data_IF_846285964526
#
_entry.id   IF_846285964526
#
_cell.length_a   1.000
_cell.length_b   1.000
_cell.length_c   1.000
_cell.angle_alpha   90.00
_cell.angle_beta   90.00
_cell.angle_gamma   90.00
#
_symmetry.space_group_name_H-M   'P 1'
#
loop_
_entity.id
_entity.type
_entity.pdbx_description
1 polymer ?
#
# COMPACT_ATOMS: atom_id res chain seq x y z
N UNK A 1 34.48 15.13 89.59
CA UNK A 1 35.38 15.58 88.91
C UNK A 1 35.92 15.80 87.27
N UNK A 2 35.70 17.05 86.97
CA UNK A 2 37.53 17.93 86.99
C UNK A 2 37.84 16.97 86.42
N UNK A 3 38.44 17.83 84.82
CA UNK A 3 39.22 18.77 84.28
C UNK A 3 38.94 19.29 83.45
N UNK A 4 38.72 20.49 83.70
CA UNK A 4 39.39 21.47 81.89
C UNK A 4 40.31 21.14 81.23
N UNK A 5 40.54 21.51 80.25
CA UNK A 5 42.15 22.48 80.12
C UNK A 5 41.86 22.46 78.60
N UNK A 6 41.73 24.21 78.24
CA UNK A 6 42.32 25.45 77.52
C UNK A 6 42.68 24.51 75.82
N UNK A 7 42.53 25.39 74.90
CA UNK A 7 42.19 26.51 74.43
C UNK A 7 43.95 26.86 73.04
N UNK A 8 43.58 27.12 72.11
CA UNK A 8 44.44 27.90 71.35
C UNK A 8 44.04 28.18 70.18
N UNK A 9 43.84 29.72 70.18
CA UNK A 9 43.28 30.07 68.61
C UNK A 9 44.46 29.83 67.44
N UNK A 10 44.39 29.87 65.99
CA UNK A 10 45.16 29.97 65.31
C UNK A 10 44.57 30.12 64.07
N UNK A 11 44.70 31.37 63.87
CA UNK A 11 44.48 32.72 62.29
C UNK A 11 43.75 31.47 60.93
N UNK A 12 42.77 32.15 60.62
CA UNK A 12 41.92 32.53 59.13
C UNK A 12 43.10 32.70 58.21
N UNK A 13 43.43 31.61 57.37
CA UNK A 13 43.78 32.08 55.67
C UNK A 13 43.02 31.74 55.05
N UNK A 14 42.17 32.77 54.45
CA UNK A 14 41.16 32.68 53.52
C UNK A 14 41.56 32.69 52.15
N UNK A 15 41.33 31.88 51.33
CA UNK A 15 42.05 31.25 50.07
C UNK A 15 40.36 31.02 49.49
N UNK A 16 40.27 32.30 48.62
CA UNK A 16 39.13 32.34 47.34
C UNK A 16 39.46 32.21 46.08
N UNK A 17 39.35 30.36 46.09
CA UNK A 17 39.17 29.88 44.87
C UNK A 17 37.95 30.11 44.36
N UNK A 18 38.68 31.03 42.75
CA UNK A 18 37.36 31.15 42.00
C UNK A 18 36.90 29.72 40.99
N UNK A 19 35.82 29.32 41.18
CA UNK A 19 35.79 28.30 40.85
C UNK A 19 34.71 28.94 39.43
N UNK A 20 35.75 28.61 38.10
CA UNK A 20 35.33 29.47 36.78
C UNK A 20 34.51 28.09 36.17
N UNK A 21 33.05 28.34 36.46
CA UNK A 21 32.08 27.49 36.00
C UNK A 21 32.20 27.80 34.51
N UNK A 22 32.68 26.12 33.80
CA UNK A 22 32.87 25.85 32.42
C UNK A 22 31.59 25.21 32.07
N UNK A 23 30.64 26.69 31.19
CA UNK A 23 29.76 26.16 31.29
C UNK A 23 30.06 25.42 29.43
N UNK A 24 29.66 23.91 29.57
CA UNK A 24 29.81 23.33 28.69
C UNK A 24 28.39 22.95 28.11
N UNK A 25 28.36 24.18 26.45
CA UNK A 25 27.63 24.25 25.85
C UNK A 25 27.58 23.13 24.75
N UNK A 26 26.77 22.11 25.57
CA UNK A 26 26.15 20.61 25.03
C UNK A 26 25.66 21.60 23.47
N UNK A 27 26.64 21.69 22.32
CA UNK A 27 25.80 21.67 20.77
C UNK A 27 24.88 20.98 20.52
N UNK A 28 23.94 21.50 20.60
CA UNK A 28 22.61 20.14 19.95
C UNK A 28 23.30 20.09 18.26
N UNK A 29 23.50 19.05 18.45
CA UNK A 29 24.36 18.50 16.93
C UNK A 29 22.64 18.21 16.76
N UNK A 30 21.47 18.86 16.11
CA UNK A 30 20.45 18.91 15.33
C UNK A 30 21.24 18.20 14.07
N UNK A 31 21.06 16.96 13.62
CA UNK A 31 20.83 16.41 12.53
C UNK A 31 19.67 17.41 11.73
N UNK A 32 19.88 18.52 11.42
CA UNK A 32 19.08 18.75 10.32
C UNK A 32 18.85 18.06 9.07
N UNK A 33 17.97 16.81 9.48
CA UNK A 33 17.59 16.00 8.27
C UNK A 33 17.16 16.74 7.60
N UNK A 34 17.44 17.46 6.16
CA UNK A 34 16.97 17.99 5.58
C UNK A 34 15.11 17.69 4.86
N UNK A 35 14.05 19.00 5.55
CA UNK A 35 12.08 17.98 5.30
C UNK A 35 12.57 17.86 3.57
N UNK A 36 12.37 16.85 3.86
CA UNK A 36 11.51 16.46 2.22
C UNK A 36 10.62 16.80 1.82
N UNK A 37 10.20 17.83 1.08
CA UNK A 37 9.30 18.00 0.56
C UNK A 37 8.56 18.24 -0.79
N UNK A 38 9.82 17.37 -1.64
CA UNK A 38 9.18 17.29 -3.50
C UNK A 38 9.50 15.48 -3.24
N UNK A 39 8.09 14.94 -3.61
CA UNK A 39 8.45 13.31 -3.38
C UNK A 39 7.47 12.82 -4.83
N UNK A 40 8.07 12.03 -5.50
CA UNK A 40 7.45 11.81 -6.41
C UNK A 40 7.14 9.89 -6.02
N UNK A 41 5.61 9.37 -6.43
CA UNK A 41 5.22 8.06 -5.89
C UNK A 41 5.02 7.38 -7.37
N UNK A 42 5.16 5.84 -7.30
CA UNK A 42 5.50 5.12 -8.29
C UNK A 42 4.62 3.85 -7.76
N UNK A 43 3.25 3.76 -8.12
CA UNK A 43 2.59 2.69 -7.55
C UNK A 43 1.14 3.06 -7.39
N UNK A 44 0.54 2.53 -7.45
CA UNK A 44 -1.34 3.25 -6.63
C UNK A 44 -1.00 3.12 -5.48
N UNK A 45 -0.95 1.85 -4.54
CA UNK A 45 -1.32 1.56 -3.40
C UNK A 45 -0.05 2.54 -2.47
N UNK A 46 1.24 2.69 -2.96
CA UNK A 46 2.36 3.35 -2.83
C UNK A 46 1.23 5.01 -2.55
N UNK A 47 1.40 5.48 -3.19
CA UNK A 47 0.49 6.69 -3.30
C UNK A 47 -0.38 6.80 -2.69
N UNK A 48 -1.54 6.19 -2.61
CA UNK A 48 -2.41 6.07 -1.62
C UNK A 48 -1.73 6.02 -0.18
N UNK A 49 -0.94 4.77 0.25
CA UNK A 49 -0.13 5.19 1.30
C UNK A 49 0.72 6.53 2.19
N UNK A 50 1.08 7.31 0.89
CA UNK A 50 1.73 8.53 1.16
C UNK A 50 0.55 9.46 1.34
N UNK A 51 -0.36 9.65 0.51
CA UNK A 51 -1.38 10.28 1.25
C UNK A 51 -2.13 9.99 2.88
N UNK A 52 -2.36 8.14 2.70
CA UNK A 52 -2.70 8.19 4.36
C UNK A 52 -2.32 9.19 5.54
N UNK A 53 -0.58 8.91 4.95
CA UNK A 53 0.28 9.40 6.18
C UNK A 53 0.65 11.05 5.99
N UNK A 54 -0.44 11.31 5.38
CA UNK A 54 -0.33 13.08 5.41
C UNK A 54 0.62 13.77 4.47
N UNK A 55 1.15 13.24 3.76
CA UNK A 55 2.47 13.44 2.97
C UNK A 55 1.80 13.99 1.45
N UNK A 56 0.84 14.25 1.27
CA UNK A 56 -0.65 14.55 -0.17
C UNK A 56 0.81 15.76 -1.02
N UNK A 57 0.78 16.98 0.33
CA UNK A 57 1.06 18.32 -0.34
C UNK A 57 2.71 18.30 -0.80
N UNK A 58 3.19 17.08 -0.22
CA UNK A 58 4.58 16.87 -0.97
C UNK A 58 4.87 16.71 -1.93
N UNK A 59 3.56 15.44 -2.53
CA UNK A 59 3.62 14.76 -3.92
C UNK A 59 3.75 15.61 -5.10
N UNK A 60 4.43 15.92 -6.08
CA UNK A 60 4.77 16.51 -6.98
C UNK A 60 4.89 15.97 -8.48
N UNK A 61 4.74 14.49 -8.42
CA UNK A 61 4.22 13.89 -9.35
C UNK A 61 3.82 11.89 -9.08
N UNK A 62 3.19 11.26 -9.64
CA UNK A 62 2.80 9.82 -9.55
C UNK A 62 2.59 9.56 -10.93
N UNK A 63 2.97 8.13 -10.70
CA UNK A 63 3.00 7.41 -11.98
C UNK A 63 1.40 7.05 -12.79
N UNK A 64 1.06 6.52 -13.52
CA UNK A 64 -0.34 6.33 -14.81
C UNK A 64 -0.98 5.37 -13.35
N UNK A 65 -0.91 4.89 -12.37
CA UNK A 65 -1.76 4.08 -11.33
C UNK A 65 -2.00 4.25 -10.40
N UNK A 66 -1.70 5.66 -10.08
CA UNK A 66 -1.93 6.63 -8.87
C UNK A 66 -2.94 7.62 -9.17
N UNK A 67 -4.44 6.97 -8.96
CA UNK A 67 -5.45 7.40 -9.68
C UNK A 67 -6.39 7.82 -8.06
N UNK A 68 -6.13 7.00 -7.01
CA UNK A 68 -6.76 7.97 -5.83
C UNK A 68 -5.75 7.81 -4.63
N UNK A 69 -6.44 9.02 -3.70
CA UNK A 69 -7.66 9.58 -4.40
C UNK A 69 -7.48 10.70 -5.66
N UNK A 70 -8.62 11.13 -5.98
CA UNK A 70 -8.99 11.76 -6.98
C UNK A 70 -8.00 13.44 -7.09
N UNK A 71 -7.59 13.38 -6.19
CA UNK A 71 -7.06 14.76 -5.93
C UNK A 71 -5.62 14.72 -6.91
N UNK A 72 -5.14 13.27 -6.76
CA UNK A 72 -3.59 12.57 -7.10
C UNK A 72 -3.51 13.11 -8.91
N UNK A 73 -4.85 13.21 -9.43
CA UNK A 73 -5.00 13.00 -10.82
C UNK A 73 -4.72 14.36 -11.63
N UNK A 74 -4.50 15.04 -10.83
CA UNK A 74 -4.18 16.66 -10.78
C UNK A 74 -2.85 16.75 -11.13
N UNK A 75 -2.19 15.73 -10.80
CA UNK A 75 -0.40 16.09 -10.66
C UNK A 75 0.27 15.45 -11.55
N UNK A 76 1.10 16.34 -12.04
CA UNK A 76 2.16 15.73 -13.15
C UNK A 76 2.38 14.19 -12.94
N UNK A 77 2.07 13.18 -14.28
CA UNK A 77 2.45 12.24 -14.30
C UNK A 77 3.73 11.75 -15.00
N UNK A 78 4.85 10.65 -14.36
CA UNK A 78 5.86 10.54 -14.61
C UNK A 78 5.63 9.08 -15.50
N UNK A 79 4.07 8.55 -15.97
CA UNK A 79 4.63 7.41 -16.56
C UNK A 79 4.34 6.54 -16.01
N UNK A 80 4.59 4.83 -16.77
CA UNK A 80 3.79 3.81 -16.07
C UNK A 80 5.03 3.58 -14.99
N UNK A 81 5.00 2.87 -13.88
CA UNK A 81 5.76 2.41 -12.96
C UNK A 81 7.25 1.60 -13.49
N UNK A 82 7.17 0.61 -14.58
CA UNK A 82 8.23 -0.08 -14.75
C UNK A 82 8.66 0.55 -16.33
N UNK A 83 8.32 1.67 -16.39
CA UNK A 83 8.69 2.32 -17.93
C UNK A 83 9.26 3.58 -17.52
N UNK A 84 9.45 4.46 -16.44
CA UNK A 84 9.55 6.14 -16.41
C UNK A 84 10.50 6.08 -17.02
N UNK A 85 10.33 7.45 -17.21
CA UNK A 85 11.60 8.66 -17.67
C UNK A 85 13.00 9.25 -16.95
N UNK A 86 13.82 9.12 -17.17
CA UNK A 86 14.29 9.92 -16.36
C UNK A 86 14.01 11.60 -16.63
N UNK A 87 14.11 11.90 -17.11
CA UNK A 87 13.73 13.64 -17.59
C UNK A 87 12.54 13.78 -17.37
N UNK A 88 11.75 13.10 -17.20
CA UNK A 88 10.05 13.37 -17.00
C UNK A 88 10.24 13.52 -15.46
N UNK A 89 10.68 12.13 -14.40
CA UNK A 89 10.99 12.42 -13.11
C UNK A 89 12.22 14.00 -12.47
N UNK A 90 13.11 14.09 -13.28
CA UNK A 90 14.02 15.37 -13.36
C UNK A 90 13.76 16.37 -13.31
N UNK A 91 12.55 16.82 -14.18
CA UNK A 91 11.85 18.07 -14.59
C UNK A 91 10.98 18.40 -12.99
N UNK A 92 10.83 17.59 -12.40
CA UNK A 92 10.03 17.70 -11.07
C UNK A 92 10.70 17.59 -10.06
N UNK A 93 12.05 17.88 -10.39
CA UNK A 93 13.09 18.12 -8.98
C UNK A 93 12.59 17.15 -7.70
N UNK A 94 12.62 15.93 -7.92
CA UNK A 94 11.81 15.52 -6.54
C UNK A 94 13.50 14.90 -5.53
N UNK A 95 13.44 15.06 -4.69
CA UNK A 95 14.31 14.47 -3.60
C UNK A 95 14.15 13.08 -3.36
N UNK A 96 13.08 12.51 -3.24
CA UNK A 96 12.56 10.96 -3.02
C UNK A 96 11.77 10.05 -4.14
N UNK A 97 12.05 9.17 -4.70
CA UNK A 97 11.14 8.67 -5.43
C UNK A 97 10.67 7.36 -4.66
N UNK A 98 9.52 7.26 -4.42
CA UNK A 98 8.62 5.73 -3.36
C UNK A 98 8.33 4.67 -4.65
N UNK A 99 8.83 3.63 -4.49
CA UNK A 99 8.05 3.03 -5.81
C UNK A 99 8.31 1.31 -4.94
N UNK A 100 7.81 0.27 -5.72
CA UNK A 100 8.31 -1.49 -5.77
C UNK A 100 9.56 -1.93 -6.44
N UNK A 101 9.95 -3.20 -6.37
CA UNK A 101 10.44 -3.51 -7.22
C UNK A 101 10.66 -3.73 -8.14
N UNK A 102 9.19 -3.77 -8.56
CA UNK A 102 8.89 -3.60 -10.33
C UNK A 102 9.08 -1.90 -10.87
N UNK A 103 8.92 -1.15 -10.21
CA UNK A 103 9.73 0.36 -10.75
C UNK A 103 11.31 0.29 -11.54
N UNK A 104 11.20 0.30 -12.42
CA UNK A 104 11.84 0.88 -13.69
C UNK A 104 11.76 1.38 -14.65
N UNK A 105 12.85 1.51 -15.50
CA UNK A 105 13.90 -0.04 -15.85
C UNK A 105 15.08 0.59 -14.82
N UNK A 106 15.79 -0.06 -14.79
CA UNK A 106 17.24 -0.05 -13.84
C UNK A 106 18.07 1.35 -14.08
N UNK A 107 18.09 1.02 -15.25
CA UNK A 107 19.09 2.34 -15.38
C UNK A 107 18.79 3.39 -15.59
N UNK A 108 17.16 3.89 -15.44
CA UNK A 108 16.67 5.27 -14.53
C UNK A 108 16.76 5.37 -13.76
N UNK A 109 16.41 3.98 -13.50
CA UNK A 109 17.17 4.46 -11.76
C UNK A 109 18.21 4.71 -10.88
N UNK A 110 19.32 4.32 -11.54
CA UNK A 110 20.67 4.46 -11.73
C UNK A 110 20.75 6.09 -11.83
N UNK A 111 20.48 6.37 -13.06
CA UNK A 111 20.31 7.85 -13.05
C UNK A 111 19.98 8.74 -12.39
N UNK A 112 18.94 8.58 -11.93
CA UNK A 112 17.97 9.48 -10.62
C UNK A 112 18.58 8.70 -9.96
N UNK A 113 19.72 8.32 -8.82
CA UNK A 113 20.61 8.01 -8.14
C UNK A 113 21.77 9.05 -8.33
N UNK A 114 21.96 8.82 -9.40
CA UNK A 114 23.47 9.79 -10.13
C UNK A 114 23.23 11.24 -10.06
N UNK A 115 21.70 11.79 -10.09
CA UNK A 115 21.39 12.94 -10.13
C UNK A 115 20.80 13.47 -9.05
N UNK A 116 20.82 12.48 -7.44
CA UNK A 116 20.66 13.02 -6.62
C UNK A 116 19.34 12.49 -5.68
N UNK A 117 19.10 11.88 -6.50
CA UNK A 117 17.31 11.18 -6.26
C UNK A 117 17.18 10.06 -5.13
N UNK A 118 16.93 10.12 -4.11
CA UNK A 118 16.90 9.27 -3.21
C UNK A 118 15.63 8.19 -3.63
N UNK A 119 16.28 6.94 -4.06
CA UNK A 119 15.10 5.91 -4.48
C UNK A 119 14.90 5.00 -3.27
N UNK A 120 13.32 4.88 -2.82
CA UNK A 120 12.64 4.14 -1.71
C UNK A 120 11.84 3.06 -2.62
N UNK A 121 12.62 1.70 -2.42
CA UNK A 121 11.85 0.43 -2.69
C UNK A 121 11.48 -0.09 -1.53
N UNK A 122 9.85 0.04 -1.43
CA UNK A 122 9.26 -0.56 -0.79
C UNK A 122 8.98 -2.28 -1.09
N UNK A 123 8.63 -3.32 0.22
CA UNK A 123 7.90 -4.22 -0.05
C UNK A 123 6.49 -4.15 -0.39
N UNK A 124 6.10 -4.88 -1.37
CA UNK A 124 4.63 -5.03 -1.74
C UNK A 124 3.84 -6.37 -2.06
N UNK A 125 4.67 -7.32 -1.10
CA UNK A 125 4.49 -8.49 -0.98
C UNK A 125 2.73 -8.70 -0.51
N UNK A 126 1.87 -9.41 -0.54
CA UNK A 126 0.43 -9.27 -0.41
C UNK A 126 0.45 -10.15 0.97
N UNK A 127 0.52 -9.35 1.79
CA UNK A 127 0.88 -9.72 3.30
C UNK A 127 0.80 -8.54 4.32
N UNK A 128 0.70 -8.85 5.65
CA UNK A 128 0.64 -7.55 6.57
C UNK A 128 2.24 -7.42 7.11
N UNK A 129 3.02 -8.22 7.09
CA UNK A 129 4.53 -7.28 7.37
C UNK A 129 4.40 -6.79 6.22
N UNK A 130 4.83 -7.15 4.42
CA UNK A 130 4.99 -6.05 3.63
C UNK A 130 4.50 -4.46 3.93
N UNK A 131 2.93 -4.83 4.41
CA UNK A 131 2.80 -3.32 4.34
C UNK A 131 3.16 -2.46 5.77
N UNK A 132 3.29 -3.41 6.69
CA UNK A 132 3.56 -2.94 7.76
C UNK A 132 4.99 -1.91 7.73
N UNK A 133 6.01 -2.96 6.95
CA UNK A 133 7.53 -2.29 6.53
C UNK A 133 7.33 -1.06 6.18
N UNK A 134 6.75 -1.36 4.46
CA UNK A 134 6.36 -0.08 3.48
C UNK A 134 6.16 1.06 4.13
N UNK A 135 4.68 1.29 4.67
CA UNK A 135 4.27 1.98 5.43
C UNK A 135 5.15 2.82 6.19
N UNK A 136 5.93 2.34 7.58
CA UNK A 136 6.77 2.51 8.27
C UNK A 136 7.93 3.31 7.55
N UNK A 137 8.48 2.80 6.90
CA UNK A 137 9.72 3.43 6.35
C UNK A 137 9.07 4.53 5.24
N UNK A 138 7.84 4.81 4.72
CA UNK A 138 7.15 6.04 4.31
C UNK A 138 7.41 7.35 5.46
N UNK A 139 6.99 7.02 6.40
CA UNK A 139 6.97 7.52 7.76
C UNK A 139 8.41 8.01 8.29
N UNK A 140 8.84 6.93 8.44
CA UNK A 140 10.91 7.37 8.80
C UNK A 140 11.25 8.05 7.66
N UNK A 141 10.98 8.21 6.38
CA UNK A 141 11.48 8.76 5.16
C UNK A 141 11.09 10.30 5.47
N UNK A 142 10.03 10.21 5.57
CA UNK A 142 9.03 11.61 5.43
C UNK A 142 8.74 12.32 7.02
N UNK A 143 9.76 11.77 8.27
CA UNK A 143 9.71 12.32 9.53
C UNK A 143 7.77 12.09 10.16
N UNK A 144 7.02 11.44 9.57
CA UNK A 144 5.63 11.26 9.75
C UNK A 144 5.69 9.45 10.33
N UNK A 145 6.17 9.30 11.48
CA UNK A 145 6.10 8.03 12.02
C UNK A 145 5.11 8.08 12.81
N UNK A 146 4.27 8.85 13.60
CA UNK A 146 3.08 8.61 14.39
C UNK A 146 2.16 8.32 13.26
N UNK A 147 1.97 9.32 12.59
CA UNK A 147 0.91 9.50 11.41
C UNK A 147 1.06 7.93 10.47
N UNK A 148 2.19 7.33 10.37
CA UNK A 148 2.73 5.78 9.77
C UNK A 148 1.55 5.18 10.54
N UNK A 149 1.86 5.09 12.18
CA UNK A 149 1.31 3.88 12.93
C UNK A 149 0.04 4.52 13.23
N UNK A 150 -0.73 5.06 12.94
CA UNK A 150 -2.57 5.64 12.87
C UNK A 150 -2.77 5.48 11.69
N UNK A 151 -1.96 5.32 10.63
CA UNK A 151 -2.99 4.58 9.33
C UNK A 151 -2.61 3.18 9.29
N UNK A 152 -1.37 2.56 9.85
CA UNK A 152 -1.62 1.26 9.84
C UNK A 152 -2.52 0.81 10.86
N UNK A 153 -2.96 1.08 11.74
CA UNK A 153 -3.90 1.03 12.87
C UNK A 153 -5.28 0.89 12.61
N UNK A 154 -5.52 1.89 11.85
CA UNK A 154 -6.64 2.31 10.94
C UNK A 154 -6.82 0.86 10.02
N UNK A 155 -5.95 0.61 9.11
CA UNK A 155 -6.16 -0.11 7.95
C UNK A 155 -6.41 -1.69 8.79
N UNK A 156 -5.07 -1.90 9.72
CA UNK A 156 -5.43 -3.46 10.35
C UNK A 156 -7.11 -3.29 11.13
N UNK A 157 -7.42 -2.60 11.93
CA UNK A 157 -8.85 -2.53 12.12
C UNK A 157 -9.94 -2.52 11.80
N UNK A 158 -9.16 -1.88 10.28
CA UNK A 158 -10.91 -2.72 9.23
C UNK A 158 -10.63 -3.54 8.73
N UNK A 159 -9.86 -4.23 8.54
CA UNK A 159 -9.12 -5.61 8.29
C UNK A 159 -9.89 -6.38 9.68
N UNK A 160 -9.64 -6.24 10.52
CA UNK A 160 -10.15 -7.02 11.94
C UNK A 160 -11.84 -7.17 11.76
N UNK A 161 -12.28 -5.55 11.74
CA UNK A 161 -13.64 -5.94 11.56
C UNK A 161 -14.58 -6.54 10.39
N UNK A 162 -13.92 -6.69 8.97
CA UNK A 162 -14.63 -7.12 8.20
C UNK A 162 -14.35 -9.00 8.86
N UNK A 163 -13.45 -9.43 8.63
CA UNK A 163 -12.91 -10.60 9.41
C UNK A 163 -14.17 -11.08 10.73
N UNK A 164 -14.47 -10.43 12.20
CA UNK A 164 -15.50 -10.38 12.72
C UNK A 164 -16.50 -10.26 11.83
N UNK A 165 -17.41 -9.83 10.65
CA UNK A 165 -18.70 -10.06 10.00
C UNK A 165 -18.14 -11.18 9.23
N UNK A 166 -17.03 -11.63 8.77
CA UNK A 166 -16.91 -12.90 8.09
C UNK A 166 -17.58 -14.23 8.82
N UNK A 167 -16.91 -13.98 10.21
CA UNK A 167 -16.81 -15.02 11.38
C UNK A 167 -18.42 -15.34 11.36
N UNK A 168 -19.21 -14.36 11.44
CA UNK A 168 -21.02 -14.49 11.76
C UNK A 168 -21.36 -15.53 10.38
N UNK A 169 -20.85 -15.38 9.35
CA UNK A 169 -21.20 -16.02 7.73
C UNK A 169 -21.39 -17.37 7.72
N UNK A 170 -22.46 -18.21 8.03
CA UNK A 170 -22.62 -20.10 7.95
C UNK A 170 -22.71 -20.55 6.64
N UNK A 171 -21.76 -21.19 5.85
CA UNK A 171 -22.22 -21.05 4.79
C UNK A 171 -20.80 -21.42 3.95
N UNK A 172 -20.23 -22.15 2.97
CA UNK A 172 -19.12 -22.96 2.11
C UNK A 172 -18.80 -21.58 1.68
N UNK A 173 -17.73 -21.40 1.41
CA UNK A 173 -16.44 -20.50 0.81
C UNK A 173 -16.98 -20.62 -0.66
N UNK A 174 -17.55 -19.75 -1.38
CA UNK A 174 -17.85 -19.54 -2.75
C UNK A 174 -16.33 -19.89 -3.60
N UNK A 175 -16.50 -20.56 -4.90
CA UNK A 175 -15.05 -20.74 -5.65
C UNK A 175 -15.30 -19.66 -6.88
N UNK A 176 -14.25 -18.20 -6.46
CA UNK A 176 -13.78 -16.96 -6.82
C UNK A 176 -12.71 -17.61 -8.50
N UNK A 177 -12.88 -16.64 -9.58
CA UNK A 177 -11.89 -16.58 -10.09
C UNK A 177 -11.90 -15.30 -10.36
N UNK A 178 -10.29 -14.48 -10.17
CA UNK A 178 -9.90 -13.09 -10.37
C UNK A 178 -9.53 -13.57 -11.66
N UNK A 179 -9.86 -12.67 -12.92
CA UNK A 179 -10.18 -12.15 -14.15
C UNK A 179 -9.49 -10.93 -14.95
N UNK A 180 -8.04 -10.96 -15.21
CA UNK A 180 -7.29 -9.54 -15.51
C UNK A 180 -7.84 -9.42 -16.80
N UNK A 181 -8.02 -8.57 -17.45
CA UNK A 181 -8.22 -8.14 -18.85
C UNK A 181 -6.90 -7.20 -19.42
N UNK A 182 -5.97 -7.64 -20.20
CA UNK A 182 -4.82 -7.36 -20.93
C UNK A 182 -4.73 -6.72 -22.46
N UNK A 183 -6.35 -6.42 -22.66
CA UNK A 183 -6.92 -5.78 -23.67
C UNK A 183 -6.68 -6.73 -24.94
N UNK A 184 -5.44 -7.03 -25.44
CA UNK A 184 -5.49 -8.02 -26.42
C UNK A 184 -4.64 -9.67 -25.96
N UNK A 185 -5.42 -10.45 -26.23
CA UNK A 185 -4.39 -11.95 -25.96
C UNK A 185 -5.81 -12.84 -24.58
N UNK A 186 -5.18 -13.68 -24.59
CA UNK A 186 -5.55 -14.48 -22.99
C UNK A 186 -5.95 -13.68 -21.95
N UNK A 187 -6.76 -13.44 -21.12
CA UNK A 187 -7.05 -12.98 -19.61
C UNK A 187 -6.13 -13.49 -18.76
N UNK A 188 -5.01 -12.80 -17.67
CA UNK A 188 -4.55 -13.29 -16.77
C UNK A 188 -5.29 -14.19 -15.91
N UNK A 189 -5.32 -14.97 -15.11
CA UNK A 189 -5.68 -14.98 -13.56
C UNK A 189 -5.00 -14.46 -12.77
N UNK A 190 -5.64 -14.13 -10.88
CA UNK A 190 -4.52 -13.73 -10.08
C UNK A 190 -4.73 -15.15 -9.16
N UNK A 191 -3.28 -15.72 -8.97
CA UNK A 191 -3.06 -17.06 -8.78
C UNK A 191 -2.54 -16.39 -6.99
N UNK A 192 -1.99 -17.10 -6.29
CA UNK A 192 -1.44 -16.78 -4.96
C UNK A 192 -0.05 -16.33 -5.15
N UNK A 193 0.10 -15.46 -4.17
CA UNK A 193 0.87 -14.27 -3.80
C UNK A 193 0.46 -13.20 -4.59
N UNK A 194 -0.65 -12.84 -4.81
CA UNK A 194 -1.44 -11.67 -5.21
C UNK A 194 -1.85 -10.81 -4.45
N UNK A 195 -2.17 -9.52 -4.75
CA UNK A 195 -3.35 -8.55 -3.83
C UNK A 195 -4.81 -9.24 -4.25
N UNK A 196 -4.98 -9.99 -5.25
CA UNK A 196 -6.24 -10.26 -6.14
C UNK A 196 -6.53 -11.51 -4.93
N UNK A 197 -5.37 -12.46 -4.55
CA UNK A 197 -5.63 -13.68 -3.79
C UNK A 197 -5.79 -13.47 -2.30
N UNK A 198 -5.53 -12.49 -2.18
CA UNK A 198 -5.42 -12.03 -0.73
C UNK A 198 -6.81 -11.47 -0.72
N UNK A 199 -7.12 -10.68 -1.06
CA UNK A 199 -8.93 -10.33 -1.35
C UNK A 199 -9.60 -11.14 -1.23
N UNK A 200 -9.59 -12.11 -2.31
CA UNK A 200 -10.37 -13.50 -2.41
C UNK A 200 -10.39 -14.02 -0.84
N UNK A 201 -9.66 -14.39 -0.35
CA UNK A 201 -9.28 -15.12 1.03
C UNK A 201 -9.75 -14.22 2.14
N UNK A 202 -9.60 -12.54 1.87
CA UNK A 202 -9.79 -11.66 3.00
C UNK A 202 -11.45 -12.09 3.29
N UNK A 203 -12.10 -11.80 1.96
CA UNK A 203 -13.72 -11.79 1.89
C UNK A 203 -14.18 -12.89 2.16
N UNK A 204 -13.26 -14.16 2.64
CA UNK A 204 -13.72 -15.33 2.59
C UNK A 204 -14.48 -16.12 1.33
N UNK A 205 -13.78 -15.84 -0.13
CA UNK A 205 -13.67 -16.82 -1.07
C UNK A 205 -12.75 -17.78 -1.39
N UNK A 206 -12.71 -19.11 -2.09
CA UNK A 206 -11.95 -19.81 -2.29
C UNK A 206 -11.20 -19.79 -3.53
N UNK A 207 -10.13 -19.16 -3.89
CA UNK A 207 -9.27 -18.63 -5.39
C UNK A 207 -9.09 -20.30 -6.05
N UNK A 208 -9.84 -20.25 -7.49
CA UNK A 208 -9.58 -21.05 -7.84
C UNK A 208 -8.15 -20.92 -8.71
N UNK A 209 -7.33 -20.37 -8.92
CA UNK A 209 -6.08 -20.14 -9.56
C UNK A 209 -5.35 -20.46 -8.27
N UNK A 210 -4.26 -21.79 -8.68
CA UNK A 210 -3.75 -22.10 -7.79
C UNK A 210 -2.14 -21.80 -8.04
N UNK A 211 -2.06 -21.79 -9.37
CA UNK A 211 -0.75 -21.29 -9.61
C UNK A 211 -0.15 -19.92 -8.87
N UNK A 212 1.11 -19.71 -8.66
CA UNK A 212 2.10 -18.42 -8.32
C UNK A 212 1.66 -17.15 -9.07
N UNK A 213 1.18 -16.25 -9.17
CA UNK A 213 1.31 -14.84 -9.30
C UNK A 213 0.39 -14.86 -10.87
N UNK A 214 0.25 -14.05 -11.28
CA UNK A 214 -0.53 -13.91 -12.45
C UNK A 214 0.05 -14.44 -13.72
N UNK A 215 -1.09 -15.64 -14.37
CA UNK A 215 -1.09 -16.16 -15.50
C UNK A 215 -2.28 -16.51 -16.34
N UNK A 216 -2.08 -16.11 -17.60
CA UNK A 216 -2.79 -16.63 -18.77
C UNK A 216 -3.34 -18.05 -18.93
N UNK A 217 -4.78 -18.35 -18.67
CA UNK A 217 -6.07 -19.28 -18.68
C UNK A 217 -6.69 -19.56 -20.04
N UNK A 218 -6.43 -20.29 -20.61
CA UNK A 218 -7.45 -21.01 -21.85
C UNK A 218 -8.96 -20.44 -21.45
N UNK A 219 -9.86 -20.03 -21.83
CA UNK A 219 -11.39 -19.76 -22.27
C UNK A 219 -11.72 -21.10 -21.68
N UNK A 220 -11.27 -22.36 -22.13
CA UNK A 220 -11.75 -23.81 -22.02
C UNK A 220 -11.47 -24.20 -19.91
N UNK A 221 -10.29 -24.16 -20.36
CA UNK A 221 -9.55 -24.15 -18.33
C UNK A 221 -10.65 -23.39 -17.44
N UNK A 222 -10.66 -22.01 -17.72
CA UNK A 222 -11.33 -21.31 -16.74
C UNK A 222 -12.70 -21.75 -16.73
N UNK A 223 -13.10 -22.39 -17.94
CA UNK A 223 -14.51 -23.00 -17.69
C UNK A 223 -14.71 -24.29 -16.99
N UNK A 224 -13.55 -24.77 -17.27
CA UNK A 224 -14.11 -26.32 -16.23
C UNK A 224 -13.34 -26.11 -14.70
N UNK A 225 -12.92 -24.81 -14.47
CA UNK A 225 -12.82 -24.32 -13.20
C UNK A 225 -14.03 -23.87 -12.76
N UNK A 226 -15.21 -23.98 -13.48
CA UNK A 226 -16.56 -23.52 -12.98
C UNK A 226 -16.65 -22.55 -12.14
N UNK A 227 -16.12 -21.09 -11.68
CA UNK A 227 -16.57 -20.63 -10.93
C UNK A 227 -17.94 -20.17 -10.41
N UNK A 228 -17.99 -20.01 -9.11
CA UNK A 228 -19.64 -19.45 -9.00
C UNK A 228 -19.73 -17.92 -8.80
N UNK A 229 -18.02 -17.27 -8.49
CA UNK A 229 -18.31 -15.68 -8.63
C UNK A 229 -17.05 -15.90 -9.52
N UNK A 230 -17.15 -14.16 -10.34
CA UNK A 230 -16.10 -14.10 -11.26
C UNK A 230 -16.11 -12.44 -11.00
N UNK A 231 -14.74 -12.32 -10.60
CA UNK A 231 -13.90 -10.90 -10.23
C UNK A 231 -13.59 -10.26 -11.50
N UNK A 232 -13.99 -9.32 -12.37
CA UNK A 232 -13.56 -8.47 -13.07
C UNK A 232 -12.55 -7.10 -13.30
N UNK A 233 -11.60 -7.78 -13.54
CA UNK A 233 -10.52 -6.50 -13.79
C UNK A 233 -10.12 -5.69 -15.26
N UNK A 234 -10.00 -4.78 -15.17
CA UNK A 234 -10.06 -4.33 -16.63
C UNK A 234 -9.21 -2.96 -16.66
N UNK A 235 -8.28 -2.44 -16.97
CA UNK A 235 -7.82 -0.98 -17.13
C UNK A 235 -9.03 0.51 -17.93
N UNK A 236 -9.59 -0.26 -19.11
CA UNK A 236 -10.25 0.51 -19.88
C UNK A 236 -11.84 0.61 -19.31
N UNK A 237 -12.44 -1.05 -19.39
CA UNK A 237 -14.14 -0.88 -18.76
C UNK A 237 -14.09 -1.00 -17.86
N UNK A 238 -15.45 -0.70 -17.39
CA UNK A 238 -15.86 -1.03 -16.24
C UNK A 238 -17.01 -1.75 -16.19
N UNK A 239 -17.73 -2.11 -15.59
CA UNK A 239 -18.97 -2.88 -15.13
C UNK A 239 -19.42 -4.33 -15.95
N UNK A 240 -20.20 -3.68 -16.89
CA UNK A 240 -20.87 -4.81 -17.63
C UNK A 240 -19.50 -5.04 -19.27
N UNK A 241 -19.24 -3.82 -19.40
CA UNK A 241 -17.89 -3.35 -20.60
C UNK A 241 -16.79 -4.38 -19.95
N UNK A 242 -16.43 -4.30 -19.22
CA UNK A 242 -15.57 -4.93 -18.89
C UNK A 242 -15.66 -6.56 -18.55
N UNK A 243 -16.55 -7.05 -18.53
CA UNK A 243 -17.29 -8.35 -18.58
C UNK A 243 -17.61 -8.63 -20.17
N UNK A 244 -17.88 -8.09 -20.75
CA UNK A 244 -18.10 -8.26 -22.24
C UNK A 244 -16.48 -8.28 -23.49
N UNK A 245 -15.65 -7.47 -22.45
CA UNK A 245 -14.33 -7.06 -22.82
C UNK A 245 -13.26 -8.89 -22.63
N UNK A 246 -14.11 -9.72 -21.19
CA UNK A 246 -13.44 -10.24 -21.04
C UNK A 246 -13.91 -11.91 -21.91
N UNK A 247 -15.37 -11.94 -22.01
CA UNK A 247 -15.99 -12.77 -22.66
C UNK A 247 -15.91 -12.77 -24.12
N UNK A 248 -14.87 -11.84 -24.75
CA UNK A 248 -14.49 -11.38 -26.13
C UNK A 248 -13.55 -12.29 -26.25
N UNK A 249 -12.52 -12.22 -25.41
CA UNK A 249 -11.17 -13.44 -25.36
C UNK A 249 -11.56 -14.72 -24.26
N UNK A 250 -12.31 -14.85 -23.81
CA UNK A 250 -12.55 -16.08 -22.87
C UNK A 250 -14.26 -16.86 -23.19
N UNK A 251 -14.59 -16.61 -23.96
CA UNK A 251 -15.93 -17.39 -24.68
C UNK A 251 -16.88 -18.51 -24.07
N UNK A 252 -15.71 -19.20 -23.50
CA UNK A 252 -16.45 -20.46 -22.87
C UNK A 252 -16.78 -20.01 -21.49
N UNK A 253 -15.99 -18.72 -20.54
CA UNK A 253 -16.49 -18.71 -19.38
C UNK A 253 -17.96 -18.06 -19.44
N UNK A 254 -18.67 -17.61 -20.82
CA UNK A 254 -20.54 -17.48 -20.30
C UNK A 254 -21.01 -18.45 -19.91
N UNK A 255 -20.60 -19.99 -20.17
CA UNK A 255 -21.18 -21.14 -19.65
C UNK A 255 -21.23 -21.66 -18.24
N UNK A 256 -19.98 -20.84 -17.57
CA UNK A 256 -20.03 -20.75 -15.84
C UNK A 256 -21.34 -20.31 -15.51
N UNK A 257 -20.92 -21.07 -14.16
CA UNK A 257 -22.31 -20.88 -12.97
C UNK A 257 -22.03 -19.47 -12.37
N UNK A 258 -21.31 -18.77 -12.75
CA UNK A 258 -20.86 -17.02 -12.35
C UNK A 258 -21.53 -16.72 -13.52
N UNK A 259 -21.15 -16.51 -14.57
CA UNK A 259 -22.20 -15.58 -15.12
C UNK A 259 -23.42 -16.11 -15.41
N UNK A 260 -23.97 -17.79 -15.41
CA UNK A 260 -25.54 -18.30 -15.45
C UNK A 260 -26.34 -17.00 -14.07
N UNK A 261 -25.65 -17.02 -13.20
CA UNK A 261 -26.71 -16.83 -12.15
C UNK A 261 -25.89 -14.96 -12.02
N UNK A 262 -25.15 -14.88 -12.69
CA UNK A 262 -25.16 -12.84 -12.98
C UNK A 262 -24.07 -12.34 -11.56
N UNK A 263 -23.11 -13.84 -10.89
CA UNK A 263 -22.00 -13.34 -9.74
C UNK A 263 -21.06 -13.00 -10.51
N UNK A 264 -20.97 -11.18 -11.48
CA UNK A 264 -20.04 -10.79 -11.58
C UNK A 264 -19.94 -8.84 -10.59
N UNK A 265 -18.26 -9.45 -10.29
CA UNK A 265 -18.45 -8.43 -9.49
C UNK A 265 -16.88 -7.26 -10.17
N UNK A 266 -16.95 -6.27 -10.91
CA UNK A 266 -16.17 -5.06 -11.00
C UNK A 266 -15.01 -5.02 -9.79
N UNK A 267 -13.78 -4.93 -10.20
CA UNK A 267 -12.83 -4.59 -9.06
C UNK A 267 -11.78 -3.10 -9.57
N UNK A 268 -11.60 -2.51 -9.21
CA UNK A 268 -10.81 -1.72 -9.59
C UNK A 268 -8.93 -1.44 -9.76
N UNK A 269 -8.68 -1.75 -10.81
CA UNK A 269 -7.24 -2.68 -11.37
C UNK A 269 -6.37 -1.97 -10.31
N UNK A 270 -6.58 -0.47 -9.87
CA UNK A 270 -5.25 0.53 -9.23
C UNK A 270 -4.97 -0.26 -7.92
N UNK A 271 -5.88 -1.41 -6.91
CA UNK A 271 -5.78 -1.75 -5.95
C UNK A 271 -4.57 -3.32 -6.10
N UNK A 272 -4.68 -3.59 -6.94
CA UNK A 272 -3.59 -4.19 -7.41
C UNK A 272 -2.01 -4.14 -7.85
N UNK A 273 -2.23 -2.69 -7.60
CA UNK A 273 -0.76 -2.45 -7.74
C UNK A 273 0.00 -1.16 -6.42
N UNK A 274 1.35 -1.90 -6.93
CA UNK A 274 2.00 -1.57 -5.15
C UNK A 274 1.85 -2.01 -3.68
N UNK A 275 1.31 -3.36 -4.28
CA UNK A 275 1.03 -4.23 -2.81
C UNK A 275 -0.48 -3.70 -2.29
N UNK A 276 -0.57 -4.22 -0.85
CA UNK A 276 -1.95 -3.50 -0.23
C UNK A 276 -2.26 -2.46 0.17
N UNK A 277 -2.91 -1.79 -0.30
CA UNK A 277 -3.21 -0.38 -0.58
C UNK A 277 -4.55 0.15 0.71
N UNK A 278 -4.44 0.96 1.65
CA UNK A 278 -5.25 1.19 2.32
C UNK A 278 -6.78 1.31 2.50
N UNK A 279 -7.06 1.46 1.10
CA UNK A 279 -9.08 0.94 0.64
C UNK A 279 -9.62 -0.31 0.79
N UNK A 280 -8.20 -1.00 0.62
CA UNK A 280 -8.48 -3.05 0.86
C UNK A 280 -9.54 -2.99 1.95
N UNK A 281 -9.98 -2.34 3.42
CA UNK A 281 -10.92 -2.74 3.92
C UNK A 281 -12.25 -2.48 3.40
N UNK A 282 -12.72 -1.54 3.03
CA UNK A 282 -13.83 -1.50 2.07
C UNK A 282 -14.00 -2.38 0.44
N UNK A 283 -13.16 -2.64 0.16
CA UNK A 283 -13.03 -3.50 -0.74
C UNK A 283 -13.41 -4.76 -0.60
N UNK A 284 -13.18 -5.69 0.89
CA UNK A 284 -13.02 -6.58 1.61
C UNK A 284 -14.55 -6.90 1.54
N UNK A 285 -15.63 -5.60 2.11
CA UNK A 285 -17.12 -5.36 2.39
C UNK A 285 -17.42 -5.86 1.08
N UNK A 286 -17.16 -5.16 0.21
CA UNK A 286 -17.97 -4.75 -1.12
C UNK A 286 -18.06 -6.46 -1.28
N UNK A 287 -16.65 -7.29 -1.49
CA UNK A 287 -16.57 -8.56 -2.06
C UNK A 287 -17.58 -9.87 -1.21
N UNK A 288 -17.06 -9.53 0.07
CA UNK A 288 -18.02 -9.99 0.91
C UNK A 288 -19.96 -10.18 0.96
N UNK A 289 -20.10 -9.07 0.34
CA UNK A 289 -21.76 -8.43 -0.32
C UNK A 289 -21.61 -9.20 -1.45
N UNK A 290 -20.98 -9.49 -2.43
CA UNK A 290 -21.02 -10.15 -3.43
C UNK A 290 -20.84 -11.68 -3.28
N UNK A 291 -20.09 -12.32 -2.44
CA UNK A 291 -19.84 -13.86 -2.19
C UNK A 291 -20.78 -13.75 -1.24
N UNK A 292 -22.17 -13.20 -0.60
CA UNK A 292 -22.61 -13.66 0.37
C UNK A 292 -24.09 -12.74 0.19
N UNK A 293 -24.66 -12.99 -0.93
CA UNK A 293 -25.94 -12.07 -1.15
C UNK A 293 -27.44 -11.91 -0.16
N UNK A 294 -27.16 -13.28 0.30
CA UNK A 294 -27.67 -13.92 1.81
C UNK A 294 -28.21 -12.86 2.94
N UNK A 295 -26.26 -12.29 3.24
CA UNK A 295 -25.94 -11.49 4.40
C UNK A 295 -25.53 -10.13 4.23
N UNK A 296 -26.27 -9.36 3.56
CA UNK A 296 -25.68 -8.15 2.98
C UNK A 296 -25.45 -7.09 3.84
N UNK A 297 -24.15 -6.44 3.91
CA UNK A 297 -23.79 -6.04 4.96
C UNK A 297 -24.35 -4.80 5.19
N UNK A 298 -24.72 -4.34 6.10
CA UNK A 298 -25.84 -3.37 6.81
C UNK A 298 -25.15 -2.02 6.79
N UNK A 299 -24.28 -1.52 5.68
CA UNK A 299 -23.70 -0.67 5.45
C UNK A 299 -24.64 0.14 3.88
N UNK A 300 -25.36 -0.69 3.44
CA UNK A 300 -26.35 -0.36 2.26
C UNK A 300 -27.65 0.27 2.64
N UNK A 301 -27.95 1.13 3.64
CA UNK A 301 -29.21 1.57 4.24
C UNK A 301 -28.93 2.74 4.32
N UNK A 302 -28.58 4.03 3.79
CA UNK A 302 -28.58 5.17 3.75
C UNK A 302 -28.78 5.79 2.06
#
# INVERSE_FOLDING_TARGET
MIKQIKGMAVCLLLHSAAATAFSAQAGDLGTDAAVIERVISAGGSISEWLVAVGAEQQLVGVDTTSLHPQSLQALPSVGYQRQLAAEGVLTLQPQVLFGSDEMGPPPVLQQLRSAGVQIETLPVDANMLAVSQAVRRIGAVLARSEQAEQALSAFKQGIWQQQQKLALIDGAAPRVLLVFSVGHGNPLTAGTNTVGDWLIKQAGGENLAVHAGFKALSSESMLALNPQVIIVVDRHNQGLAALESILSHASALQYSDAVKNKRIVALDPTLLVGGLGPRLPEHIAQLMDAFYPQFPSVANKN
#
